data_IF_128169693546
#
_entry.id   IF_128169693546
#
_cell.length_a   1.000
_cell.length_b   1.000
_cell.length_c   1.000
_cell.angle_alpha   90.00
_cell.angle_beta   90.00
_cell.angle_gamma   90.00
#
_symmetry.space_group_name_H-M   'P 1'
#
loop_
_entity.id
_entity.type
_entity.pdbx_description
1 polymer ?
#
# COMPACT_ATOMS: atom_id res chain seq x y z
N UNK A 1 24.10 -2.82 -6.35
CA UNK A 1 23.73 -3.79 -6.15
C UNK A 1 22.74 -4.36 -7.26
N UNK A 2 22.11 -5.22 -7.78
CA UNK A 2 20.98 -5.91 -8.73
C UNK A 2 20.00 -5.66 -7.90
N UNK A 3 18.90 -5.47 -8.60
CA UNK A 3 17.51 -5.74 -7.48
C UNK A 3 17.63 -7.51 -7.11
N UNK A 4 17.70 -8.36 -8.45
CA UNK A 4 17.44 -9.59 -8.21
C UNK A 4 18.36 -10.22 -6.83
N UNK A 5 19.43 -9.13 -6.34
CA UNK A 5 20.26 -9.93 -5.67
C UNK A 5 19.71 -9.29 -3.77
N UNK A 6 19.05 -8.07 -4.05
CA UNK A 6 18.24 -7.38 -2.79
C UNK A 6 17.19 -8.08 -2.62
N UNK A 7 16.11 -8.90 -3.52
CA UNK A 7 14.98 -9.95 -3.24
C UNK A 7 15.13 -10.92 -2.52
N UNK A 8 13.98 -11.15 -2.07
CA UNK A 8 14.38 -12.73 -0.73
C UNK A 8 13.25 -13.44 -1.26
N UNK A 9 13.07 -14.71 -1.46
CA UNK A 9 12.29 -15.98 -1.99
C UNK A 9 11.52 -16.45 -0.57
N UNK A 10 10.55 -16.28 -0.31
CA UNK A 10 9.26 -17.61 0.12
C UNK A 10 9.65 -18.53 -0.19
N UNK A 11 10.35 -19.52 0.69
CA UNK A 11 10.28 -20.78 -0.02
C UNK A 11 8.75 -21.59 -0.22
N UNK A 12 8.82 -22.31 -1.07
CA UNK A 12 7.98 -22.83 -1.71
C UNK A 12 6.86 -22.48 -2.44
N UNK A 13 7.45 -20.93 -2.66
CA UNK A 13 5.98 -19.77 -3.14
C UNK A 13 6.86 -19.14 -4.57
N UNK A 14 5.82 -18.59 -4.98
CA UNK A 14 6.01 -17.70 -6.02
C UNK A 14 6.41 -16.00 -5.25
N UNK A 15 6.38 -15.78 -3.95
CA UNK A 15 6.54 -14.58 -3.22
C UNK A 15 7.95 -14.07 -2.81
N UNK A 16 7.91 -12.82 -3.42
CA UNK A 16 9.58 -12.33 -3.24
C UNK A 16 9.27 -11.00 -2.15
N UNK A 17 10.42 -11.02 -1.53
CA UNK A 17 9.90 -9.48 -0.60
C UNK A 17 11.26 -8.92 -0.47
N UNK A 18 11.05 -7.32 -0.98
CA UNK A 18 12.63 -6.71 -0.46
C UNK A 18 12.32 -5.88 0.66
N UNK A 19 12.98 -6.19 1.62
CA UNK A 19 13.27 -5.23 2.85
C UNK A 19 13.24 -3.88 2.75
N UNK A 20 13.02 -2.83 3.72
CA UNK A 20 13.48 -1.58 3.58
C UNK A 20 15.34 -1.20 3.40
N UNK A 21 15.58 -2.06 4.47
CA UNK A 21 17.14 -2.12 4.59
C UNK A 21 17.63 -1.27 5.18
N UNK A 22 18.49 -0.70 5.70
CA UNK A 22 19.12 -0.21 7.04
C UNK A 22 18.30 1.70 6.86
N UNK A 23 17.91 1.78 8.21
CA UNK A 23 17.54 3.26 8.30
C UNK A 23 18.43 4.64 7.43
N UNK A 24 17.80 5.09 6.89
CA UNK A 24 18.36 6.39 6.29
C UNK A 24 17.78 7.96 6.95
N UNK A 25 18.87 9.14 6.58
CA UNK A 25 18.15 10.25 7.62
C UNK A 25 16.84 10.74 5.95
N UNK A 26 16.93 10.47 5.41
CA UNK A 26 16.23 11.41 3.76
C UNK A 26 15.95 9.96 3.28
N UNK A 27 14.75 9.57 3.81
CA UNK A 27 14.06 8.42 2.63
C UNK A 27 13.61 9.00 1.43
N UNK A 28 12.99 10.24 0.81
CA UNK A 28 12.73 11.09 0.19
C UNK A 28 13.85 11.18 -0.88
N UNK A 29 15.14 11.23 -0.77
CA UNK A 29 15.76 12.02 -1.42
C UNK A 29 16.55 10.70 -1.89
N UNK A 30 16.12 9.56 -1.67
CA UNK A 30 16.69 8.10 -1.87
C UNK A 30 15.88 7.65 -2.91
N UNK A 31 14.47 7.76 -2.82
CA UNK A 31 13.63 7.38 -3.58
C UNK A 31 13.61 8.37 -5.11
N UNK A 32 14.23 9.63 -5.13
CA UNK A 32 14.46 10.75 -6.26
C UNK A 32 15.81 10.35 -6.62
N UNK A 33 16.88 9.39 -6.65
CA UNK A 33 17.71 8.88 -7.04
C UNK A 33 17.69 8.13 -8.27
N UNK A 34 18.08 8.10 -9.49
CA UNK A 34 18.16 7.74 -10.74
C UNK A 34 18.03 5.70 -10.28
N UNK A 35 18.72 5.51 -9.30
CA UNK A 35 18.68 4.04 -9.20
C UNK A 35 17.38 3.37 -8.69
N UNK A 36 16.48 4.56 -8.09
CA UNK A 36 15.04 3.95 -7.29
C UNK A 36 14.42 3.83 -8.81
N UNK A 37 14.77 5.01 -9.63
CA UNK A 37 13.68 5.06 -10.79
C UNK A 37 13.93 3.61 -11.81
N UNK A 38 14.69 2.96 -11.81
CA UNK A 38 16.04 1.69 -12.39
C UNK A 38 14.62 0.79 -11.72
N UNK A 39 14.87 0.65 -10.37
CA UNK A 39 14.10 -0.41 -9.81
C UNK A 39 12.26 -0.56 -10.45
N UNK A 40 11.74 0.69 -10.22
CA UNK A 40 10.54 0.59 -10.82
C UNK A 40 9.93 0.49 -12.19
N UNK A 41 11.44 0.72 -12.80
CA UNK A 41 11.21 0.02 -14.71
C UNK A 41 11.79 -1.36 -14.30
N UNK A 42 12.60 -1.61 -13.57
CA UNK A 42 12.81 -3.14 -13.78
C UNK A 42 11.41 -4.27 -12.95
N UNK A 43 10.91 -3.95 -12.24
CA UNK A 43 9.93 -4.93 -11.67
C UNK A 43 8.62 -5.26 -12.26
N UNK A 44 8.14 -4.30 -13.14
CA UNK A 44 7.26 -5.19 -14.24
C UNK A 44 7.75 -6.07 -15.15
N UNK A 45 9.20 -6.13 -15.36
CA UNK A 45 9.61 -7.79 -16.12
C UNK A 45 9.97 -8.67 -15.34
N UNK A 46 9.71 -8.31 -13.93
CA UNK A 46 10.11 -9.62 -13.01
C UNK A 46 9.32 -10.18 -12.56
N UNK A 47 7.90 -9.40 -12.15
CA UNK A 47 6.27 -9.73 -11.47
C UNK A 47 5.26 -9.33 -12.17
N UNK A 48 4.23 -9.94 -12.35
CA UNK A 48 2.60 -9.60 -12.88
C UNK A 48 2.21 -8.50 -11.63
N UNK A 49 2.64 -8.30 -10.44
CA UNK A 49 2.33 -7.86 -9.28
C UNK A 49 3.59 -7.11 -8.31
N UNK A 50 3.66 -5.96 -8.10
CA UNK A 50 4.47 -5.50 -6.81
C UNK A 50 3.96 -4.88 -6.22
N UNK A 51 3.39 -5.00 -4.46
CA UNK A 51 2.90 -4.33 -3.63
C UNK A 51 4.26 -4.07 -2.95
N UNK A 52 3.86 -2.14 -2.72
CA UNK A 52 4.45 -1.43 -2.21
C UNK A 52 3.92 -1.24 -0.48
N UNK A 53 4.52 -1.25 0.09
CA UNK A 53 4.29 -0.44 2.20
C UNK A 53 4.62 0.64 1.82
N UNK A 54 3.99 1.47 2.65
CA UNK A 54 4.24 3.08 2.22
C UNK A 54 3.71 3.20 3.95
N UNK A 55 4.65 4.57 4.57
CA UNK A 55 3.97 4.90 5.79
C UNK A 55 2.74 5.63 5.46
N UNK A 56 2.00 5.99 6.94
CA UNK A 56 0.55 6.44 6.83
C UNK A 56 0.37 7.97 6.14
N UNK A 57 -0.06 8.30 5.06
CA UNK A 57 -0.42 9.53 3.92
C UNK A 57 -0.33 10.55 4.88
N UNK A 58 -1.06 10.75 5.83
CA UNK A 58 -0.99 12.26 6.45
C UNK A 58 0.21 12.90 7.24
N UNK A 59 0.91 11.73 7.55
CA UNK A 59 2.07 11.79 8.31
C UNK A 59 3.20 11.88 7.57
N UNK A 60 3.76 11.13 5.97
CA UNK A 60 4.92 11.28 5.58
C UNK A 60 4.32 11.54 4.06
N UNK A 61 5.14 12.67 3.67
CA UNK A 61 5.14 12.56 1.79
C UNK A 61 6.02 11.41 1.40
N UNK A 62 6.34 10.54 2.01
CA UNK A 62 6.67 9.42 1.18
C UNK A 62 5.69 8.67 0.66
N UNK A 63 4.39 8.52 1.17
CA UNK A 63 3.24 7.78 0.29
C UNK A 63 2.76 8.93 -1.08
N UNK A 64 2.97 9.79 -0.85
CA UNK A 64 2.82 10.89 -2.01
C UNK A 64 3.43 10.87 -3.09
N UNK A 65 4.83 10.39 -3.23
CA UNK A 65 5.45 10.64 -3.97
C UNK A 65 5.79 9.03 -4.60
N UNK A 66 5.24 8.20 -3.65
CA UNK A 66 5.64 6.86 -3.93
C UNK A 66 4.10 6.65 -5.11
N UNK A 67 3.04 7.24 -4.61
CA UNK A 67 1.73 7.13 -5.47
C UNK A 67 1.80 7.40 -7.00
N UNK A 68 2.81 8.81 -6.98
CA UNK A 68 3.46 8.58 -8.39
C UNK A 68 4.34 8.01 -9.23
N UNK A 69 4.68 6.86 -8.16
CA UNK A 69 5.53 5.95 -9.28
C UNK A 69 4.80 4.44 -9.30
N UNK A 70 3.28 4.59 -9.12
CA UNK A 70 3.16 3.09 -9.47
C UNK A 70 1.32 3.47 -10.05
N UNK A 71 1.11 2.24 -10.44
CA UNK A 71 -0.59 2.80 -11.55
C UNK A 71 -1.57 2.42 -10.71
N UNK A 72 -1.67 2.35 -9.32
CA UNK A 72 -2.34 2.40 -8.14
C UNK A 72 -2.47 2.34 -6.88
N UNK A 73 -3.24 2.89 -6.07
CA UNK A 73 -3.06 3.55 -4.61
C UNK A 73 -4.43 2.51 -3.86
N UNK A 74 -3.51 1.95 -2.68
CA UNK A 74 -5.22 1.39 -1.98
C UNK A 74 -5.14 2.16 -0.60
N UNK A 75 -6.08 2.68 -0.32
CA UNK A 75 -6.31 3.39 1.03
C UNK A 75 -6.65 2.59 2.15
N UNK A 76 -6.19 2.22 3.01
CA UNK A 76 -6.39 1.16 4.54
C UNK A 76 -6.91 2.14 5.29
N UNK A 77 -8.10 2.33 5.69
CA UNK A 77 -8.81 2.82 6.82
C UNK A 77 -9.18 2.07 8.14
N UNK A 78 -8.83 2.33 9.03
CA UNK A 78 -9.44 1.49 10.44
C UNK A 78 -10.10 2.03 11.03
N UNK A 79 -11.78 0.68 11.19
CA UNK A 79 -12.76 1.02 11.36
C UNK A 79 -12.59 1.49 12.94
N UNK A 80 -13.55 2.42 13.50
CA UNK A 80 -13.41 3.02 14.56
C UNK A 80 -11.97 4.42 15.25
N UNK A 81 -10.93 4.41 14.11
CA UNK A 81 -9.82 4.90 14.36
C UNK A 81 -9.65 5.91 13.20
N UNK A 82 -9.79 5.47 12.28
CA UNK A 82 -9.75 6.72 11.09
C UNK A 82 -10.91 7.49 11.37
N UNK A 83 -10.98 9.15 10.94
CA UNK A 83 -12.24 9.96 11.15
C UNK A 83 -12.40 9.95 10.06
N UNK A 84 -13.39 10.32 9.19
CA UNK A 84 -13.88 10.94 7.55
C UNK A 84 -12.96 12.37 7.26
N UNK A 85 -13.17 12.82 8.23
CA UNK A 85 -12.10 14.32 7.70
C UNK A 85 -10.77 13.97 7.29
N UNK A 86 -10.04 13.21 7.84
CA UNK A 86 -8.55 12.15 7.71
C UNK A 86 -8.57 11.54 6.77
N UNK A 87 -9.89 10.37 6.38
CA UNK A 87 -9.72 10.04 4.64
C UNK A 87 -9.61 11.22 3.69
N UNK A 88 -10.72 11.99 3.88
CA UNK A 88 -10.99 13.15 3.21
C UNK A 88 -9.92 13.85 2.67
N UNK A 89 -8.83 14.84 3.73
CA UNK A 89 -7.59 15.18 3.72
C UNK A 89 -6.64 14.24 2.94
N UNK A 90 -6.58 12.78 2.91
CA UNK A 90 -6.14 12.23 2.79
C UNK A 90 -5.92 11.79 1.20
N UNK A 91 -7.32 11.62 0.59
CA UNK A 91 -7.71 11.29 -0.60
C UNK A 91 -7.66 12.68 -1.65
N UNK A 92 -7.14 13.89 -0.66
CA UNK A 92 -7.26 15.29 -1.65
C UNK A 92 -5.70 15.55 -1.81
N UNK A 93 -4.71 14.85 -0.45
CA UNK A 93 -3.23 14.93 -0.84
C UNK A 93 -2.55 14.22 -1.76
N UNK A 94 -3.62 13.63 -2.56
CA UNK A 94 -2.29 12.69 -3.52
C UNK A 94 -2.43 13.63 -5.03
N UNK A 95 -1.29 13.60 -5.64
CA UNK A 95 -1.28 14.35 -6.72
C UNK A 95 -2.09 13.46 -7.80
N UNK A 96 -1.67 12.28 -7.48
CA UNK A 96 -1.74 11.47 -9.33
C UNK A 96 -3.65 11.14 -9.09
N UNK A 97 -4.28 11.51 -8.38
CA UNK A 97 -5.30 10.69 -7.97
C UNK A 97 -6.05 9.36 -8.26
N UNK A 98 -4.43 8.51 -8.22
CA UNK A 98 -4.76 6.96 -8.41
C UNK A 98 -5.25 6.00 -7.68
N UNK A 99 -6.13 6.37 -6.67
CA UNK A 99 -6.62 5.32 -5.65
C UNK A 99 -7.91 4.82 -6.41
N UNK A 100 -7.00 2.90 -6.09
CA UNK A 100 -8.54 2.57 -6.66
C UNK A 100 -9.48 1.68 -5.54
N UNK A 101 -9.14 2.13 -4.71
CA UNK A 101 -9.91 2.05 -3.38
C UNK A 101 -9.95 1.65 -2.23
N UNK A 102 -10.54 1.74 -1.44
CA UNK A 102 -10.63 1.89 0.03
C UNK A 102 -10.87 0.55 0.80
N UNK A 103 -9.73 -0.06 1.65
CA UNK A 103 -9.88 -1.05 2.86
C UNK A 103 -10.27 -0.73 4.01
N UNK A 104 -11.64 -0.96 4.35
CA UNK A 104 -11.94 -1.32 5.81
C UNK A 104 -11.43 -2.10 6.51
N UNK A 105 -10.65 -1.89 7.34
CA UNK A 105 -10.12 -2.83 8.18
C UNK A 105 -10.07 -2.70 9.67
N UNK A 106 -10.01 -3.89 9.92
CA UNK A 106 -10.27 -3.49 12.10
C UNK A 106 -11.76 -4.00 12.06
N UNK A 107 -12.80 -4.44 11.20
CA UNK A 107 -14.02 -4.80 11.67
C UNK A 107 -14.10 -5.67 12.56
N UNK A 108 -14.84 -5.93 13.68
CA UNK A 108 -15.06 -6.54 14.93
C UNK A 108 -16.21 -7.71 14.19
N UNK A 109 -16.02 -8.80 15.00
CA UNK A 109 -17.46 -9.94 14.33
C UNK A 109 -18.52 -9.19 14.54
N UNK A 110 -18.73 -9.12 15.69
CA UNK A 110 -20.11 -8.37 16.16
C UNK A 110 -20.80 -7.07 15.58
N UNK A 111 -19.79 -6.30 14.80
CA UNK A 111 -20.01 -5.13 13.57
C UNK A 111 -20.57 -6.11 12.14
N UNK A 112 -19.90 -6.86 11.92
CA UNK A 112 -20.14 -8.17 10.92
C UNK A 112 -21.19 -8.67 11.08
N UNK A 113 -21.95 -9.48 12.11
CA UNK A 113 -23.05 -10.28 12.12
C UNK A 113 -24.25 -9.94 11.95
N UNK A 114 -24.08 -8.60 12.60
CA UNK A 114 -25.46 -7.45 12.19
C UNK A 114 -25.92 -7.35 10.58
N UNK A 115 -24.54 -7.32 9.95
CA UNK A 115 -24.93 -7.20 8.30
C UNK A 115 -24.71 -8.16 7.51
N UNK A 116 -24.48 -9.33 8.00
CA UNK A 116 -24.03 -10.95 7.49
C UNK A 116 -25.37 -11.61 7.52
N UNK A 117 -25.86 -11.73 8.64
CA UNK A 117 -27.20 -11.95 9.09
C UNK A 117 -28.72 -11.76 8.70
N UNK A 118 -28.39 -10.94 7.79
CA UNK A 118 -29.41 -10.17 6.68
C UNK A 118 -29.34 -11.04 5.37
N UNK A 119 -28.00 -11.66 4.73
CA UNK A 119 -27.86 -12.77 3.75
C UNK A 119 -27.69 -13.76 4.01
N UNK A 120 -27.63 -14.16 5.22
CA UNK A 120 -28.22 -15.76 5.75
C UNK A 120 -29.30 -15.97 5.94
N UNK A 121 -30.38 -14.51 6.14
CA UNK A 121 -31.75 -14.74 6.94
C UNK A 121 -32.56 -14.95 4.48
N UNK A 122 -32.15 -14.73 3.96
CA UNK A 122 -32.82 -14.68 2.77
C UNK A 122 -32.87 -15.97 2.56
N UNK A 123 -32.06 -17.13 2.63
CA UNK A 123 -32.16 -18.54 1.93
C UNK A 123 -33.16 -19.20 3.12
N UNK A 124 -34.26 -19.25 3.48
CA UNK A 124 -35.27 -19.69 4.14
C UNK A 124 -36.36 -19.26 3.52
#
# INVERSE_FOLDING_TARGET
MPLTAALRKFAGTNLYFLPAGAPVKNPLEMLNLPEARTIFEELPKLFHLAIFDTPPLLFSADANLMATLVDGTVLVVRIGATTYDSISRSTQSLCENNILGIVANGARASELYSKYNYYFKQQE
#
